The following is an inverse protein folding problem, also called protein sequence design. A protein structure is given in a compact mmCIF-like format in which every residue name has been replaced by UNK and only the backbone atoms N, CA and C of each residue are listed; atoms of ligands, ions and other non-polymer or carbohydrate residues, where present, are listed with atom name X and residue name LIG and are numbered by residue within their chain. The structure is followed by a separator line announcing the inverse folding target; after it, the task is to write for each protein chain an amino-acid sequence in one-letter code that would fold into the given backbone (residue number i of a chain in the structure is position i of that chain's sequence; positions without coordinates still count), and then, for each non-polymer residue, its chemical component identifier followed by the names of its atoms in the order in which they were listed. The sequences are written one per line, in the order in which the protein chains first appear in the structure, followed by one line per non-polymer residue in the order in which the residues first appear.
data_IF_840440636113
#
_entry.id   IF_840440636113
#
_cell.length_a   1.000
_cell.length_b   1.000
_cell.length_c   1.000
_cell.angle_alpha   90.00
_cell.angle_beta   90.00
_cell.angle_gamma   90.00
#
_symmetry.space_group_name_H-M   'P 1'
#
loop_
_entity.id
_entity.type
_entity.pdbx_description
1 polymer ?
#
# COMPACT_ATOMS: atom_id res chain seq x y z
N UNK A 1 4.33 -4.52 -11.13
CA UNK A 1 5.40 -4.63 -9.33
C UNK A 1 4.42 -3.87 -8.75
N UNK A 2 3.71 -2.74 -9.26
CA UNK A 2 2.06 -2.06 -8.46
C UNK A 2 1.61 -2.97 -7.77
N UNK A 3 0.94 -4.11 -9.00
CA UNK A 3 0.64 -5.45 -8.58
C UNK A 3 0.65 -6.14 -6.91
N UNK A 4 2.28 -6.45 -6.50
CA UNK A 4 2.61 -7.44 -5.98
C UNK A 4 2.36 -6.17 -4.95
N UNK A 5 2.98 -5.24 -5.04
CA UNK A 5 3.03 -3.74 -3.95
C UNK A 5 1.25 -3.89 -3.10
N UNK A 6 0.33 -4.05 -3.76
CA UNK A 6 -0.93 -4.09 -3.78
C UNK A 6 -1.71 -5.77 -2.99
N UNK A 7 -0.73 -6.49 -3.57
CA UNK A 7 -1.40 -8.08 -3.00
C UNK A 7 -0.60 -7.92 -1.50
N UNK A 8 0.94 -7.03 -1.20
CA UNK A 8 1.07 -6.72 0.31
C UNK A 8 0.42 -5.99 1.08
N UNK A 9 0.23 -5.22 0.74
CA UNK A 9 -1.02 -4.44 1.28
C UNK A 9 -2.13 -5.00 1.32
N UNK A 10 -2.35 -5.73 0.84
CA UNK A 10 -4.31 -6.66 1.34
C UNK A 10 -3.39 -7.61 2.22
N UNK A 11 -2.07 -8.34 2.68
CA UNK A 11 -1.80 -9.25 3.24
C UNK A 11 -1.40 -8.44 4.65
N UNK A 12 -1.03 -7.38 4.55
CA UNK A 12 -1.00 -6.51 5.78
C UNK A 12 -1.72 -6.19 6.76
N UNK A 13 -3.10 -5.93 5.73
CA UNK A 13 -4.68 -5.94 6.56
C UNK A 13 -5.48 -6.72 5.82
N UNK A 14 -5.43 -8.19 6.59
CA UNK A 14 -5.95 -9.20 5.67
C UNK A 14 -7.67 -9.04 5.85
N UNK A 15 -8.05 -8.59 7.02
CA UNK A 15 -9.35 -8.02 7.49
C UNK A 15 -10.15 -7.50 6.88
N UNK A 16 -9.20 -6.25 5.96
CA UNK A 16 -10.25 -5.16 5.37
C UNK A 16 -10.22 -5.09 3.74
N UNK A 17 -11.30 -4.81 2.99
CA UNK A 17 -11.63 -5.06 1.49
C UNK A 17 -11.17 -3.65 1.02
N UNK A 18 -10.05 -3.72 0.23
CA UNK A 18 -9.86 -2.64 -0.14
C UNK A 18 -10.27 -2.46 -2.09
N UNK A 19 -10.62 -1.28 -2.55
CA UNK A 19 -10.95 -1.06 -3.89
C UNK A 19 -9.30 -0.50 -4.57
N UNK A 20 -8.60 -0.90 -4.84
CA UNK A 20 -7.53 -0.06 -6.00
C UNK A 20 -7.57 0.54 -6.23
N UNK A 21 -7.10 2.16 -6.63
CA UNK A 21 -7.28 3.49 -7.60
C UNK A 21 -6.20 3.60 -8.53
N UNK A 22 -5.48 4.83 -8.15
CA UNK A 22 -4.07 4.58 -8.70
C UNK A 22 -3.11 3.72 -7.76
N UNK A 23 -2.28 3.32 -9.30
CA UNK A 23 -1.08 2.63 -8.79
C UNK A 23 0.43 3.20 -9.41
N UNK A 24 1.27 3.41 -9.44
CA UNK A 24 2.56 3.99 -9.47
C UNK A 24 3.62 3.56 -9.49
N UNK A 25 4.72 3.72 -10.19
CA UNK A 25 5.53 2.65 -10.03
C UNK A 25 7.09 3.73 -10.61
N UNK A 26 8.31 4.09 -9.79
CA UNK A 26 9.14 4.60 -10.19
C UNK A 26 10.52 4.15 -9.87
N UNK A 27 11.48 4.12 -11.21
CA UNK A 27 12.74 3.74 -10.62
C UNK A 27 13.42 4.46 -9.74
N UNK A 28 14.85 4.47 -9.04
CA UNK A 28 15.16 5.14 -8.34
C UNK A 28 16.28 4.59 -8.45
N UNK A 29 17.29 3.95 -9.45
CA UNK A 29 18.75 3.41 -9.63
C UNK A 29 18.46 2.31 -10.70
N UNK A 30 19.38 1.38 -10.77
CA UNK A 30 19.53 0.81 -11.75
C UNK A 30 18.33 -0.52 -11.61
N UNK A 31 18.20 -1.13 -10.46
CA UNK A 31 17.69 -2.13 -10.15
C UNK A 31 16.52 -1.42 -8.70
N UNK A 32 16.46 -0.33 -8.50
CA UNK A 32 15.45 -0.25 -6.98
C UNK A 32 14.21 0.26 -7.73
N UNK A 33 13.34 -0.21 -7.77
CA UNK A 33 11.66 0.81 -8.14
C UNK A 33 11.14 0.41 -6.53
N UNK A 34 10.33 2.11 -6.35
CA UNK A 34 9.33 2.40 -5.73
C UNK A 34 8.21 2.08 -6.60
N UNK A 35 7.32 1.25 -5.71
CA UNK A 35 5.61 1.16 -6.10
C UNK A 35 5.13 1.83 -5.18
N UNK A 36 3.91 2.95 -5.22
CA UNK A 36 2.63 3.66 -4.90
C UNK A 36 1.76 2.89 -4.79
N UNK A 37 0.73 2.32 -4.37
CA UNK A 37 -0.56 1.86 -4.20
C UNK A 37 -1.65 2.27 -3.80
N UNK A 38 -2.46 3.15 -3.93
CA UNK A 38 -3.59 4.04 -3.25
C UNK A 38 -4.91 3.52 -3.65
N UNK A 39 -5.44 3.30 -2.35
CA UNK A 39 -6.79 2.35 -2.35
C UNK A 39 -7.85 3.19 -1.25
N UNK A 40 -8.84 2.72 -0.89
CA UNK A 40 -10.42 3.14 -0.42
C UNK A 40 -10.70 1.73 0.07
N UNK A 41 -10.95 1.45 1.59
CA UNK A 41 -11.97 0.68 2.30
C UNK A 41 -12.94 0.57 2.32
N UNK A 42 -13.43 -0.40 1.39
CA UNK A 42 -14.92 -0.45 1.05
C UNK A 42 -16.06 -1.52 2.28
N UNK A 43 -14.94 -1.87 3.31
CA UNK A 43 -15.46 -2.72 4.47
C UNK A 43 -15.99 -1.51 5.82
N UNK A 44 -15.47 -0.80 5.94
CA UNK A 44 -15.61 0.46 6.54
C UNK A 44 -16.98 0.91 6.64
N UNK A 45 -17.61 1.30 8.11
CA UNK A 45 -19.48 1.47 7.89
C UNK A 45 -19.28 2.91 7.58
N UNK A 46 -20.68 3.71 7.24
CA UNK A 46 -20.85 5.55 6.97
C UNK A 46 -20.57 6.08 8.38
N UNK A 47 -19.87 6.98 7.84
CA UNK A 47 -19.41 8.07 9.11
C UNK A 47 -18.25 6.94 10.09
N UNK A 48 -17.34 6.26 9.66
CA UNK A 48 -16.23 5.50 10.05
C UNK A 48 -15.55 6.98 10.77
N UNK A 49 -14.86 7.01 12.04
CA UNK A 49 -13.80 8.10 12.51
C UNK A 49 -12.58 7.87 11.86
N UNK A 50 -11.93 6.73 10.92
CA UNK A 50 -11.27 6.44 10.30
C UNK A 50 -11.61 6.89 8.79
N UNK A 51 -10.46 7.68 7.58
CA UNK A 51 -10.77 7.98 6.49
C UNK A 51 -10.37 6.64 6.07
N UNK A 52 -11.39 6.23 5.04
CA UNK A 52 -11.50 5.26 4.13
C UNK A 52 -10.14 5.00 3.51
N UNK A 53 -9.49 5.93 3.01
CA UNK A 53 -8.50 6.23 1.73
C UNK A 53 -7.14 6.08 2.12
N UNK A 54 -6.57 4.71 1.87
CA UNK A 54 -5.44 4.24 2.50
C UNK A 54 -4.57 4.52 1.26
N UNK A 55 -2.94 4.27 1.50
CA UNK A 55 -1.47 4.12 0.75
C UNK A 55 -0.25 3.80 1.31
N UNK A 56 0.23 2.51 0.52
CA UNK A 56 1.33 2.31 0.51
C UNK A 56 2.54 2.48 0.04
N UNK A 57 3.67 2.71 0.22
CA UNK A 57 4.92 2.48 -0.47
C UNK A 57 5.74 1.11 -0.60
N UNK A 58 5.76 0.77 -1.44
CA UNK A 58 6.99 -0.76 -1.26
C UNK A 58 8.22 -0.43 -2.42
N UNK A 59 9.32 -0.64 -1.48
CA UNK A 59 10.43 -0.26 -2.32
C UNK A 59 11.28 -2.24 -2.73
N UNK A 60 11.36 -2.41 -3.87
CA UNK A 60 11.72 -3.29 -4.47
C UNK A 60 13.52 -2.78 -4.59
N UNK A 61 14.46 -3.85 -4.25
CA UNK A 61 15.18 -4.00 -4.82
C UNK A 61 15.93 -5.55 -5.75
N UNK A 62 16.87 -5.32 -6.86
CA UNK A 62 16.70 -6.47 -7.46
C UNK A 62 15.22 -7.11 -7.43
N UNK A 63 14.13 -6.88 -7.82
CA UNK A 63 12.76 -7.45 -8.02
C UNK A 63 12.04 -8.06 -6.50
N UNK A 64 13.26 -7.88 -5.71
CA UNK A 64 12.98 -8.32 -4.22
C UNK A 64 12.36 -7.00 -3.30
N UNK A 65 11.30 -7.62 -2.72
CA UNK A 65 10.15 -6.58 -1.80
C UNK A 65 11.60 -6.23 -0.30
N UNK A 66 12.51 -5.30 -0.70
CA UNK A 66 12.79 -4.68 0.62
C UNK A 66 12.39 -3.69 1.70
N UNK A 67 11.43 -3.04 1.24
CA UNK A 67 10.48 -1.95 2.19
C UNK A 67 8.95 -1.89 1.70
N UNK A 68 8.41 -2.23 2.64
CA UNK A 68 6.98 -1.76 2.95
C UNK A 68 6.21 -0.62 3.88
N UNK A 69 6.08 0.29 3.52
CA UNK A 69 5.27 1.04 4.72
C UNK A 69 4.00 1.83 3.80
N UNK A 70 3.10 2.06 5.23
CA UNK A 70 1.81 3.16 5.17
C UNK A 70 2.48 4.04 4.82
N UNK A 71 1.96 5.13 3.86
CA UNK A 71 1.79 6.24 3.88
C UNK A 71 0.60 6.88 4.14
N UNK A 72 -0.53 6.51 4.09
CA UNK A 72 -1.72 7.17 4.74
C UNK A 72 -2.56 5.65 5.08
N UNK A 73 -3.33 6.24 5.97
CA UNK A 73 -4.63 5.57 6.81
C UNK A 73 -4.34 3.94 7.05
N UNK A 74 -2.99 3.59 6.71
CA UNK A 74 -2.67 2.43 7.89
C UNK A 74 -2.54 2.02 9.34
N UNK A 75 -2.38 1.13 9.59
CA UNK A 75 -2.42 0.69 11.37
C UNK A 75 -1.02 1.89 11.37
N UNK A 76 -1.22 2.56 13.11
CA UNK A 76 -0.03 3.31 13.15
C UNK A 76 1.32 2.15 13.37
N UNK A 77 2.11 2.68 12.86
CA UNK A 77 3.46 1.61 13.24
C UNK A 77 3.57 2.19 14.51
N UNK A 78 3.70 1.12 15.12
CA UNK A 78 4.21 1.08 16.63
C UNK A 78 5.72 1.03 16.66
N UNK A 79 6.48 2.10 17.19
CA UNK A 79 8.13 2.13 16.67
C UNK A 79 8.91 1.08 17.37
#
# INVERSE_FOLDING_TARGET
MPDRCAEVMRLAMPSATFETGNERSRSVGIDSITATVEAVRTDLPAGATVAPEVAVECRFDDGVLDGFRWTKGGPKQSP
#
